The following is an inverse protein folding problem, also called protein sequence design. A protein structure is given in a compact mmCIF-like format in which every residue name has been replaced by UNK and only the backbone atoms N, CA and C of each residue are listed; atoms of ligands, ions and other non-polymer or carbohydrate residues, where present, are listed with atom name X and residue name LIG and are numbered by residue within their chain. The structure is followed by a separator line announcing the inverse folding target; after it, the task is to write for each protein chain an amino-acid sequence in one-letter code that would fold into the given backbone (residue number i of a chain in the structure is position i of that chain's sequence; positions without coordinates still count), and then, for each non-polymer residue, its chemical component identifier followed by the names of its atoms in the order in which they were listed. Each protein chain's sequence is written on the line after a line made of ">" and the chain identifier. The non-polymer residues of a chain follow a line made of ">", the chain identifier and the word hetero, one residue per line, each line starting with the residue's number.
data_IF_126560352287
#
_entry.id   IF_126560352287
#
_cell.length_a   1.000
_cell.length_b   1.000
_cell.length_c   1.000
_cell.angle_alpha   90.00
_cell.angle_beta   90.00
_cell.angle_gamma   90.00
#
_symmetry.space_group_name_H-M   'P 1'
#
loop_
_entity.id
_entity.type
_entity.pdbx_description
1 polymer ?
#
# COMPACT_ATOMS: atom_id res chain seq x y z
N UNK A 1 -18.02 39.49 -34.61
CA UNK A 1 -17.02 38.95 -34.77
C UNK A 1 -16.50 38.03 -33.94
N UNK A 2 -16.17 36.55 -33.80
CA UNK A 2 -15.71 35.62 -33.63
C UNK A 2 -14.86 35.59 -32.33
N UNK A 3 -15.09 35.29 -31.16
CA UNK A 3 -13.84 35.63 -29.80
C UNK A 3 -13.00 34.08 -30.01
N UNK A 4 -11.94 34.32 -30.96
CA UNK A 4 -11.08 33.21 -30.76
C UNK A 4 -10.16 34.00 -29.20
N UNK A 5 -10.39 32.94 -28.15
CA UNK A 5 -9.88 32.89 -27.00
C UNK A 5 -8.81 32.07 -27.24
N UNK A 6 -7.73 32.55 -27.30
CA UNK A 6 -6.20 31.62 -27.33
C UNK A 6 -6.17 31.19 -25.70
N UNK A 7 -6.45 30.02 -25.44
CA UNK A 7 -6.34 29.23 -23.99
C UNK A 7 -4.87 28.85 -24.54
N UNK A 8 -4.33 29.89 -23.55
CA UNK A 8 -2.54 29.14 -23.58
C UNK A 8 -2.73 28.02 -22.41
N UNK A 9 -2.69 26.80 -22.62
CA UNK A 9 -2.70 25.87 -21.90
C UNK A 9 -1.07 25.98 -21.32
N UNK A 10 -1.12 26.58 -20.23
CA UNK A 10 0.04 26.86 -18.93
C UNK A 10 0.02 25.33 -18.83
N UNK A 11 1.08 24.73 -18.98
CA UNK A 11 1.64 23.33 -18.68
C UNK A 11 1.50 23.16 -17.40
N UNK A 12 0.44 22.54 -16.71
CA UNK A 12 0.71 21.97 -15.25
C UNK A 12 1.60 21.09 -15.55
N UNK A 13 2.65 21.48 -14.80
CA UNK A 13 3.85 21.22 -14.16
C UNK A 13 3.38 19.95 -12.92
N UNK A 14 3.24 19.02 -13.64
CA UNK A 14 3.25 17.93 -12.80
C UNK A 14 4.75 17.85 -11.79
N UNK A 15 4.21 17.48 -10.64
CA UNK A 15 5.40 17.16 -9.66
C UNK A 15 5.18 15.71 -9.01
N UNK A 16 6.43 15.31 -9.19
CA UNK A 16 6.22 13.33 -8.77
C UNK A 16 7.00 13.01 -7.71
N UNK A 17 6.58 12.57 -6.68
CA UNK A 17 7.36 12.04 -5.45
C UNK A 17 8.03 10.25 -5.57
N UNK A 18 8.64 10.11 -5.65
CA UNK A 18 9.20 8.51 -5.55
C UNK A 18 9.49 8.26 -4.61
N UNK A 19 8.77 7.35 -3.73
CA UNK A 19 9.63 6.75 -2.40
C UNK A 19 9.86 5.00 -2.92
N UNK A 20 11.08 4.83 -2.27
CA UNK A 20 11.53 3.82 -2.37
C UNK A 20 12.41 3.09 -1.50
N UNK A 21 11.79 1.94 -1.37
CA UNK A 21 11.46 1.27 -0.03
C UNK A 21 12.63 -0.06 -0.74
N UNK A 22 13.90 0.20 -0.06
CA UNK A 22 15.62 -0.35 -0.49
C UNK A 22 15.46 -1.44 0.85
N UNK A 23 14.78 -1.13 1.80
CA UNK A 23 15.13 -2.18 2.73
C UNK A 23 13.40 -3.60 2.74
N UNK A 24 12.76 -2.97 2.10
CA UNK A 24 11.24 -3.71 1.67
C UNK A 24 11.59 -5.48 2.67
N UNK A 25 12.69 -5.98 1.49
CA UNK A 25 12.83 -7.33 2.03
C UNK A 25 13.20 -7.80 3.18
N UNK A 26 13.73 -6.93 3.80
CA UNK A 26 13.95 -6.97 5.61
C UNK A 26 12.45 -6.69 6.45
N UNK A 27 11.86 -5.57 5.96
CA UNK A 27 11.10 -4.69 6.92
C UNK A 27 9.92 -5.64 6.55
N UNK A 28 9.44 -6.81 5.62
CA UNK A 28 8.59 -7.23 5.78
C UNK A 28 8.62 -8.38 6.22
N UNK A 29 9.86 -8.47 6.65
CA UNK A 29 9.95 -10.30 7.24
C UNK A 29 10.29 -10.22 8.22
N UNK A 30 10.85 -8.99 8.85
CA UNK A 30 11.32 -9.08 10.39
C UNK A 30 10.93 -7.46 10.98
N UNK A 31 10.42 -6.98 12.04
CA UNK A 31 10.58 -5.94 13.11
C UNK A 31 11.51 -5.54 13.96
N UNK A 32 11.89 -6.59 14.20
CA UNK A 32 13.24 -6.94 14.84
C UNK A 32 14.50 -6.23 15.12
N UNK A 33 14.51 -5.17 15.84
CA UNK A 33 15.68 -4.16 15.83
C UNK A 33 16.98 -4.61 16.43
N UNK A 34 16.35 -5.59 17.60
CA UNK A 34 17.56 -5.65 18.63
C UNK A 34 18.28 -7.11 18.04
N UNK A 35 18.37 -7.85 17.37
CA UNK A 35 19.20 -9.25 16.80
C UNK A 35 19.56 -8.88 15.19
N UNK A 36 20.83 -9.33 15.27
CA UNK A 36 21.20 -9.68 13.94
C UNK A 36 20.59 -10.48 12.43
N UNK A 37 20.28 -9.64 12.11
CA UNK A 37 19.51 -10.19 10.78
C UNK A 37 19.57 -10.39 9.60
N UNK A 38 19.67 -10.95 8.32
CA UNK A 38 20.20 -11.00 7.17
C UNK A 38 19.10 -11.77 6.12
N UNK A 39 18.45 -11.29 5.09
CA UNK A 39 17.95 -11.67 4.44
C UNK A 39 18.52 -12.65 3.00
N UNK A 40 18.06 -13.35 2.55
CA UNK A 40 19.17 -14.17 1.63
C UNK A 40 18.49 -14.62 0.26
N UNK A 41 18.88 -14.29 -1.04
CA UNK A 41 18.27 -14.88 -2.01
C UNK A 41 19.31 -15.24 -2.81
N UNK A 42 19.24 -16.14 -3.68
CA UNK A 42 19.98 -17.44 -4.06
C UNK A 42 21.68 -17.85 -3.40
N UNK A 43 21.27 -17.83 -1.99
CA UNK A 43 22.38 -17.92 -1.53
C UNK A 43 23.52 -16.72 -1.13
N UNK A 44 23.16 -16.04 -1.32
CA UNK A 44 23.60 -14.82 -0.95
C UNK A 44 22.71 -13.46 -0.07
N UNK A 45 23.40 -12.76 0.49
CA UNK A 45 22.77 -11.52 1.48
C UNK A 45 22.77 -10.57 0.48
N UNK A 46 21.18 -10.08 0.76
CA UNK A 46 20.57 -8.68 -0.07
C UNK A 46 20.66 -8.09 1.04
N UNK A 47 20.02 -7.99 2.05
CA UNK A 47 19.21 -7.02 2.69
C UNK A 47 20.30 -7.32 4.08
N UNK A 48 20.55 -6.64 5.22
CA UNK A 48 20.87 -6.74 6.56
C UNK A 48 20.56 -5.21 7.22
N UNK A 49 19.84 -5.65 8.64
CA UNK A 49 19.96 -5.02 9.45
C UNK A 49 21.46 -4.28 10.05
N UNK A 50 21.22 -2.90 11.01
CA UNK A 50 22.55 -2.18 11.66
C UNK A 50 23.20 -3.18 12.58
N UNK A 51 22.52 -4.05 13.43
CA UNK A 51 23.14 -4.85 14.45
C UNK A 51 23.78 -6.15 13.31
N UNK A 52 23.57 -6.37 12.11
CA UNK A 52 24.17 -7.34 11.44
C UNK A 52 25.32 -6.61 10.67
N UNK A 53 25.15 -5.28 10.37
CA UNK A 53 26.07 -4.82 9.63
C UNK A 53 27.38 -4.26 10.78
N UNK A 54 26.97 -3.97 12.06
CA UNK A 54 27.84 -3.50 13.25
C UNK A 54 28.79 -5.21 13.20
N UNK A 55 28.42 -6.61 13.27
CA UNK A 55 29.12 -7.46 12.88
C UNK A 55 29.79 -7.51 11.55
N UNK A 56 29.93 -6.92 10.38
CA UNK A 56 31.12 -6.68 9.31
C UNK A 56 30.40 -7.52 8.24
N UNK A 57 28.93 -7.87 8.23
CA UNK A 57 28.34 -8.41 7.37
C UNK A 57 27.84 -7.55 6.55
N UNK A 58 28.08 -7.75 4.98
CA UNK A 58 27.92 -7.32 4.02
C UNK A 58 27.25 -8.02 3.00
N UNK A 59 26.08 -7.06 2.04
CA UNK A 59 25.68 -7.71 1.23
C UNK A 59 26.67 -8.28 0.13
N UNK A 60 25.69 -9.35 -0.68
CA UNK A 60 26.66 -10.06 -1.66
C UNK A 60 27.22 -11.30 -1.05
N UNK A 61 27.61 -11.45 0.39
CA UNK A 61 28.61 -12.16 1.29
C UNK A 61 27.56 -13.46 1.27
N UNK A 62 28.00 -14.76 1.02
CA UNK A 62 27.63 -16.04 1.77
C UNK A 62 26.77 -16.63 2.64
N UNK A 63 25.83 -17.89 2.86
CA UNK A 63 25.51 -18.12 4.01
C UNK A 63 26.69 -17.93 5.42
N UNK A 64 28.21 -18.95 4.72
CA UNK A 64 29.05 -19.58 5.51
C UNK A 64 29.94 -18.49 5.97
N UNK A 65 30.06 -17.43 5.42
CA UNK A 65 30.99 -16.30 5.68
C UNK A 65 29.88 -15.11 6.64
N UNK A 66 28.70 -15.29 6.78
CA UNK A 66 28.01 -14.55 7.77
C UNK A 66 28.15 -15.59 8.95
N UNK A 67 27.65 -17.06 8.91
CA UNK A 67 27.83 -17.55 9.87
C UNK A 67 29.16 -17.02 10.71
N UNK A 68 30.09 -17.51 10.26
CA UNK A 68 31.71 -17.17 10.29
C UNK A 68 31.71 -15.73 11.17
N UNK A 69 31.06 -14.57 10.65
CA UNK A 69 31.61 -13.48 11.14
C UNK A 69 30.74 -13.07 12.15
N UNK A 70 29.44 -13.93 12.15
CA UNK A 70 28.36 -13.93 13.65
C UNK A 70 28.99 -14.50 15.11
N UNK A 71 30.09 -15.41 14.32
CA UNK A 71 30.90 -16.21 15.74
C UNK A 71 29.69 -16.91 16.89
N UNK A 72 29.37 -16.38 18.11
CA UNK A 72 28.77 -16.97 18.88
C UNK A 72 27.65 -16.42 18.73
N UNK A 73 27.46 -15.27 18.02
CA UNK A 73 26.35 -14.13 18.09
C UNK A 73 25.32 -14.76 17.33
N UNK A 74 23.62 -15.14 17.57
CA UNK A 74 22.71 -15.42 17.14
C UNK A 74 21.98 -15.20 16.10
N UNK A 75 22.73 -15.45 15.00
CA UNK A 75 22.08 -14.52 13.72
C UNK A 75 20.74 -15.46 12.75
N UNK A 76 19.82 -14.65 12.87
CA UNK A 76 18.68 -15.09 11.85
C UNK A 76 18.66 -14.84 10.01
N UNK A 77 18.86 -15.86 9.68
CA UNK A 77 19.22 -15.74 8.14
C UNK A 77 17.87 -15.81 7.48
N UNK A 78 17.41 -15.32 6.86
CA UNK A 78 15.84 -15.73 6.22
C UNK A 78 15.33 -15.18 5.23
N UNK A 79 15.22 -16.50 4.43
CA UNK A 79 14.84 -15.95 2.88
C UNK A 79 13.89 -15.47 2.40
N UNK A 80 14.57 -14.60 1.00
CA UNK A 80 13.64 -13.45 0.90
C UNK A 80 11.99 -13.90 0.27
N UNK A 81 10.86 -13.44 0.97
CA UNK A 81 9.54 -13.61 0.96
C UNK A 81 8.73 -12.63 -0.39
N UNK A 82 9.39 -12.78 -2.07
CA UNK A 82 8.61 -11.50 -2.99
C UNK A 82 6.77 -11.71 -2.59
N UNK A 83 5.82 -12.63 -2.06
CA UNK A 83 4.71 -12.76 -2.03
C UNK A 83 4.61 -11.35 -0.50
N UNK A 84 5.50 -11.75 0.23
CA UNK A 84 5.16 -10.74 1.44
C UNK A 84 5.83 -8.93 1.25
N UNK A 85 6.64 -8.96 0.48
CA UNK A 85 7.15 -7.50 -0.31
C UNK A 85 5.77 -7.06 -0.88
N UNK A 86 5.57 -7.87 -1.79
CA UNK A 86 4.09 -7.40 -2.93
C UNK A 86 2.89 -7.00 -2.09
N UNK A 87 2.95 -7.79 -0.86
CA UNK A 87 1.52 -7.97 0.25
C UNK A 87 1.68 -6.35 0.85
N UNK A 88 3.33 -6.09 1.57
CA UNK A 88 3.61 -4.59 2.14
C UNK A 88 3.38 -4.08 0.87
N UNK A 89 3.71 -3.65 -0.65
CA UNK A 89 3.60 -2.75 -1.38
C UNK A 89 2.18 -2.61 -1.47
N UNK A 90 1.63 -3.46 -1.54
CA UNK A 90 0.16 -3.17 -1.82
C UNK A 90 -0.62 -2.61 -0.46
N UNK A 91 -0.38 -2.52 0.66
CA UNK A 91 -0.92 -2.11 1.65
C UNK A 91 -0.57 -0.71 1.78
N UNK A 92 1.34 -0.22 1.34
CA UNK A 92 1.86 0.76 1.16
C UNK A 92 0.95 1.68 -0.07
N UNK A 93 0.57 1.40 -0.85
CA UNK A 93 0.20 1.80 -2.35
C UNK A 93 -1.52 2.30 -1.35
N UNK A 94 -2.01 0.98 -0.58
CA UNK A 94 -3.34 1.30 -0.11
C UNK A 94 -3.59 2.45 0.85
N UNK A 95 -2.20 2.92 1.61
CA UNK A 95 -2.26 4.22 2.34
C UNK A 95 -1.72 5.27 1.68
N UNK A 96 -0.88 5.55 0.29
CA UNK A 96 -0.62 6.39 -0.54
C UNK A 96 -1.92 7.32 -0.93
N UNK A 97 -2.98 6.03 -1.12
CA UNK A 97 -3.95 6.24 -1.88
C UNK A 97 -5.19 7.46 -1.28
N UNK A 98 -4.51 7.34 0.45
CA UNK A 98 -4.77 8.65 0.70
C UNK A 98 -4.49 10.11 0.92
N UNK A 99 -3.42 10.32 0.20
CA UNK A 99 -2.44 11.22 -0.34
C UNK A 99 -2.88 11.83 -1.56
N UNK A 100 -2.67 10.92 -3.06
CA UNK A 100 -2.74 11.31 -4.06
C UNK A 100 -4.03 9.90 -4.35
N UNK A 101 -5.03 10.19 -5.25
CA UNK A 101 -5.48 9.49 -6.24
C UNK A 101 -4.59 8.50 -7.61
N UNK A 102 -3.69 8.89 -7.98
CA UNK A 102 -2.65 9.38 -9.28
C UNK A 102 -1.38 8.64 -8.12
N UNK A 103 -1.54 7.45 -8.74
CA UNK A 103 -0.12 6.52 -8.10
C UNK A 103 0.02 5.15 -8.57
N UNK A 104 1.55 5.02 -8.63
CA UNK A 104 1.10 3.61 -9.09
C UNK A 104 2.83 2.90 -9.15
N UNK A 105 3.18 1.76 -8.84
CA UNK A 105 4.01 0.67 -8.44
C UNK A 105 5.33 0.85 -9.55
N UNK A 106 6.41 1.45 -9.45
CA UNK A 106 7.52 1.51 -10.20
C UNK A 106 8.88 0.35 -9.70
N UNK A 107 8.80 -0.49 -10.60
CA UNK A 107 9.84 -1.87 -10.15
C UNK A 107 9.33 -2.73 -8.81
N UNK A 108 9.81 -3.26 -7.97
CA UNK A 108 9.37 -3.93 -6.57
C UNK A 108 9.53 -3.28 -5.52
N UNK A 109 9.70 -1.98 -5.55
CA UNK A 109 10.09 -1.53 -4.23
C UNK A 109 10.00 0.09 -4.05
N UNK A 110 9.22 0.77 -5.64
CA UNK A 110 9.16 2.01 -5.24
C UNK A 110 7.76 2.37 -5.51
N UNK A 111 7.16 3.33 -4.84
CA UNK A 111 6.08 4.04 -5.09
C UNK A 111 5.98 5.41 -5.73
N UNK A 112 5.48 5.98 -6.97
CA UNK A 112 5.53 7.00 -7.58
C UNK A 112 3.95 7.60 -7.26
N UNK A 113 4.14 8.56 -6.93
CA UNK A 113 2.95 9.73 -6.54
C UNK A 113 2.84 10.90 -7.10
N UNK A 114 2.09 11.29 -8.07
CA UNK A 114 1.64 12.56 -8.33
C UNK A 114 1.19 13.46 -7.05
N UNK A 115 1.61 14.76 -6.75
CA UNK A 115 1.77 15.39 -5.62
C UNK A 115 1.45 16.82 -5.83
N UNK A 116 1.78 17.20 -7.08
CA UNK A 116 0.78 18.19 -7.21
C UNK A 116 -0.70 18.65 -7.38
N UNK A 117 -1.07 18.59 -7.58
CA UNK A 117 -2.45 18.58 -7.24
C UNK A 117 -2.93 18.56 -6.01
N UNK A 118 -2.49 18.06 -4.96
CA UNK A 118 -2.44 17.21 -3.37
C UNK A 118 -1.63 18.86 -2.62
N UNK A 119 -1.36 19.49 -3.05
CA UNK A 119 -0.02 20.31 -2.46
C UNK A 119 -1.09 21.77 -1.16
N UNK A 120 -2.33 21.77 -1.76
CA UNK A 120 -2.92 23.12 -1.10
C UNK A 120 -3.50 22.02 0.03
N UNK A 121 -4.20 21.24 -0.28
CA UNK A 121 -4.56 20.28 0.71
C UNK A 121 -3.96 20.00 1.90
N UNK A 122 -2.39 19.87 1.99
CA UNK A 122 -1.89 19.59 2.71
C UNK A 122 -0.86 21.57 3.24
N UNK A 123 -1.66 22.22 2.79
CA UNK A 123 -1.01 23.41 2.97
C UNK A 123 0.69 23.73 2.51
N UNK A 124 0.84 23.02 1.57
CA UNK A 124 2.27 23.20 0.89
C UNK A 124 3.21 21.81 0.76
N UNK A 125 4.33 21.32 0.34
CA UNK A 125 4.90 20.29 -0.05
C UNK A 125 5.93 19.83 1.27
N UNK A 126 6.36 21.07 2.12
CA UNK A 126 7.02 20.38 3.41
C UNK A 126 6.14 19.66 4.23
N UNK A 127 5.38 20.32 4.07
CA UNK A 127 3.71 19.63 5.27
C UNK A 127 3.52 18.28 4.75
N UNK A 128 3.05 18.19 3.43
CA UNK A 128 2.87 16.69 2.61
C UNK A 128 4.12 15.75 2.91
N UNK A 129 5.34 15.97 2.33
CA UNK A 129 6.56 15.51 3.57
C UNK A 129 6.41 14.92 4.65
N UNK A 130 6.81 15.72 5.29
CA UNK A 130 6.38 15.65 6.80
C UNK A 130 4.99 14.20 7.14
N UNK A 131 4.17 14.47 6.63
CA UNK A 131 2.87 13.82 6.60
C UNK A 131 3.59 12.34 5.87
N UNK A 132 3.91 12.41 5.44
CA UNK A 132 4.52 10.69 4.16
C UNK A 132 5.77 10.32 5.29
N UNK A 133 6.79 11.02 5.78
CA UNK A 133 7.54 10.29 6.71
C UNK A 133 6.67 10.05 7.90
N UNK A 134 6.38 10.74 8.36
CA UNK A 134 5.51 10.41 9.95
C UNK A 134 4.65 8.72 9.50
N UNK A 135 3.46 8.91 7.96
CA UNK A 135 2.76 7.86 7.74
C UNK A 135 3.80 6.74 7.51
N UNK A 136 4.88 6.77 6.78
CA UNK A 136 6.09 5.80 6.60
C UNK A 136 6.11 4.81 7.74
N UNK A 137 7.10 5.64 8.70
CA UNK A 137 7.82 5.61 9.69
C UNK A 137 6.77 4.75 10.86
N UNK A 138 5.50 5.15 10.93
CA UNK A 138 3.98 4.53 11.93
C UNK A 138 4.18 2.88 11.26
N UNK A 139 4.49 3.00 10.15
CA UNK A 139 3.84 1.70 9.75
C UNK A 139 5.20 0.86 9.69
N UNK A 140 6.27 1.34 10.56
CA UNK A 140 7.48 0.52 10.40
C UNK A 140 8.66 0.34 9.19
N UNK A 141 8.16 1.42 8.20
CA UNK A 141 9.15 1.05 7.11
C UNK A 141 9.91 2.53 6.77
N UNK A 142 10.67 2.34 6.26
CA UNK A 142 11.74 3.32 5.80
C UNK A 142 11.98 3.76 3.92
N UNK A 143 11.56 4.85 3.87
CA UNK A 143 11.95 5.12 2.11
C UNK A 143 12.95 6.05 2.02
N UNK A 144 13.62 6.10 0.89
CA UNK A 144 14.48 7.31 0.33
C UNK A 144 13.06 7.91 -0.39
N UNK A 145 13.30 9.01 -0.46
CA UNK A 145 12.57 10.19 -1.27
C UNK A 145 13.44 10.66 -2.38
N UNK A 146 12.59 11.02 -3.61
CA UNK A 146 13.07 11.80 -4.92
C UNK A 146 12.10 12.59 -5.64
N UNK A 147 12.29 13.81 -5.37
CA UNK A 147 11.12 14.74 -6.61
C UNK A 147 11.33 15.81 -7.59
N UNK A 148 10.64 15.43 -8.52
CA UNK A 148 11.15 16.15 -9.81
C UNK A 148 9.71 15.93 -10.74
N UNK A 149 9.42 16.88 -12.25
CA UNK A 149 8.72 17.04 -12.61
C UNK A 149 8.08 15.71 -13.61
N UNK A 150 8.84 14.80 -13.39
CA UNK A 150 8.30 13.07 -14.16
C UNK A 150 8.74 12.32 -13.05
N UNK A 151 8.23 11.03 -13.28
CA UNK A 151 8.35 9.78 -12.33
C UNK A 151 9.70 9.41 -12.44
N UNK A 152 10.16 9.16 -13.94
CA UNK A 152 11.56 8.80 -13.69
C UNK A 152 12.75 9.41 -13.08
N UNK A 153 12.81 10.76 -13.26
CA UNK A 153 12.89 11.69 -12.72
C UNK A 153 13.57 11.96 -11.27
N UNK A 154 12.13 11.78 -10.58
CA UNK A 154 12.08 11.23 -9.25
C UNK A 154 12.47 10.13 -8.36
N UNK A 155 12.27 8.86 -9.15
CA UNK A 155 13.05 7.55 -8.74
C UNK A 155 14.53 7.92 -9.04
N UNK A 156 15.10 8.27 -10.04
CA UNK A 156 16.48 8.14 -10.42
C UNK A 156 16.86 9.48 -9.08
N UNK A 157 15.91 10.54 -8.52
CA UNK A 157 16.48 11.59 -7.64
C UNK A 157 16.14 10.86 -6.32
N UNK A 158 15.40 9.88 -5.99
CA UNK A 158 15.82 9.00 -4.82
C UNK A 158 17.23 8.29 -4.42
N UNK A 159 17.74 8.23 -5.09
CA UNK A 159 19.25 7.84 -5.33
C UNK A 159 19.87 8.67 -4.72
N UNK A 160 19.77 10.23 -4.50
CA UNK A 160 20.55 11.37 -4.02
C UNK A 160 20.67 11.56 -2.72
N UNK A 161 21.69 12.09 -2.12
CA UNK A 161 21.09 12.21 -0.59
C UNK A 161 19.99 13.34 -0.55
N UNK A 162 19.60 13.13 0.46
CA UNK A 162 18.18 13.98 0.99
C UNK A 162 18.10 15.39 0.40
N UNK A 163 17.12 15.52 -0.39
CA UNK A 163 16.62 16.70 -1.37
C UNK A 163 16.07 17.95 -0.35
N UNK A 164 16.59 18.81 -0.09
CA UNK A 164 15.16 20.04 0.76
C UNK A 164 14.58 20.52 -0.49
N UNK A 165 13.43 20.92 0.19
CA UNK A 165 12.63 21.70 -0.94
C UNK A 165 13.38 23.06 -1.57
N UNK A 166 14.31 23.36 -1.03
CA UNK A 166 15.32 24.66 -2.11
C UNK A 166 16.02 23.92 -3.30
N UNK A 167 16.00 22.95 -2.96
CA UNK A 167 16.81 22.05 -4.17
C UNK A 167 15.86 22.11 -5.39
N UNK A 168 14.51 21.82 -5.27
CA UNK A 168 13.23 21.52 -6.38
C UNK A 168 13.46 22.26 -7.21
N UNK A 169 14.25 24.22 -6.96
CA UNK A 169 14.38 25.43 -7.66
C UNK A 169 15.45 25.29 -8.94
N UNK A 170 16.30 24.33 -8.32
CA UNK A 170 17.69 24.03 -9.85
C UNK A 170 16.59 23.66 -11.17
N UNK A 171 17.03 23.62 -12.13
CA UNK A 171 17.14 22.86 -13.03
C UNK A 171 16.86 21.02 -12.64
N UNK A 172 16.49 20.79 -13.69
CA UNK A 172 15.97 18.88 -13.23
C UNK A 172 17.36 18.80 -14.33
N UNK A 173 18.47 18.86 -14.99
CA UNK A 173 19.44 18.52 -15.36
C UNK A 173 20.52 18.97 -14.69
N UNK A 174 20.89 19.98 -13.53
CA UNK A 174 21.97 20.18 -12.95
C UNK A 174 21.70 19.15 -11.57
N UNK A 175 20.04 18.54 -11.29
CA UNK A 175 19.80 17.80 -10.42
C UNK A 175 20.28 16.24 -10.37
N UNK A 176 20.21 16.04 -12.33
CA UNK A 176 20.59 14.89 -12.39
C UNK A 176 21.66 14.22 -12.44
N UNK A 177 22.66 15.39 -13.28
CA UNK A 177 24.24 15.62 -13.62
C UNK A 177 25.12 14.73 -12.80
N UNK A 178 25.24 14.62 -11.34
CA UNK A 178 25.90 14.20 -10.61
C UNK A 178 25.68 12.64 -10.74
N UNK A 179 24.79 12.26 -10.64
CA UNK A 179 23.70 10.71 -10.43
C UNK A 179 25.04 9.79 -11.36
N UNK A 180 25.45 9.11 -10.68
CA UNK A 180 26.21 7.63 -11.76
C UNK A 180 25.37 6.88 -12.60
N UNK A 181 25.75 6.39 -13.63
CA UNK A 181 25.03 5.77 -15.03
C UNK A 181 24.42 4.32 -14.19
N UNK A 182 25.79 3.74 -13.25
CA UNK A 182 25.33 2.12 -13.24
C UNK A 182 23.79 2.26 -11.66
N UNK A 183 23.04 3.11 -12.07
CA UNK A 183 21.86 3.63 -11.53
C UNK A 183 20.76 2.60 -12.30
N UNK A 184 21.07 2.89 -13.37
CA UNK A 184 20.45 2.45 -14.75
C UNK A 184 20.47 0.69 -14.54
N UNK A 185 20.16 0.09 -14.00
CA UNK A 185 20.12 -1.10 -14.24
C UNK A 185 19.45 -2.05 -15.09
N UNK A 186 18.41 -1.58 -15.68
CA UNK A 186 17.95 -2.04 -16.85
C UNK A 186 18.14 -1.80 -18.11
N UNK A 187 19.22 -1.00 -17.61
CA UNK A 187 20.18 -0.97 -19.22
C UNK A 187 21.58 -1.37 -19.04
N UNK A 188 21.70 -2.23 -18.66
CA UNK A 188 23.41 -2.83 -17.87
C UNK A 188 24.62 -2.50 -19.23
N UNK A 189 23.81 -3.49 -20.37
CA UNK A 189 24.36 -3.57 -21.44
C UNK A 189 25.19 -2.04 -22.19
N UNK A 190 24.05 -1.34 -22.16
CA UNK A 190 24.63 0.13 -22.50
C UNK A 190 25.83 1.05 -21.86
N UNK A 191 25.06 0.72 -20.32
CA UNK A 191 25.80 1.72 -19.01
C UNK A 191 27.35 0.70 -19.54
N UNK A 192 27.50 -0.19 -19.22
CA UNK A 192 28.67 -0.62 -19.69
C UNK A 192 29.60 -0.16 -20.78
N UNK A 193 29.05 0.08 -21.91
CA UNK A 193 29.60 0.69 -22.89
C UNK A 193 29.57 2.39 -22.83
N UNK A 194 28.50 2.82 -22.43
CA UNK A 194 29.09 3.94 -22.12
C UNK A 194 30.23 4.30 -21.07
N UNK A 195 30.37 3.81 -20.10
CA UNK A 195 31.48 3.57 -19.16
C UNK A 195 32.87 3.36 -19.56
N UNK A 196 32.68 2.77 -20.73
CA UNK A 196 34.05 2.25 -21.76
C UNK A 196 34.42 3.28 -22.51
N UNK A 197 33.44 4.43 -22.68
CA UNK A 197 33.89 5.40 -23.59
C UNK A 197 33.86 6.66 -22.76
N UNK A 198 34.03 6.37 -21.31
CA UNK A 198 34.73 7.45 -20.24
C UNK A 198 33.28 8.40 -19.87
N UNK A 199 32.20 7.86 -20.40
CA UNK A 199 30.99 8.26 -19.42
C UNK A 199 30.61 7.96 -18.31
N UNK A 200 30.37 8.51 -17.10
CA UNK A 200 30.16 7.66 -16.02
C UNK A 200 29.04 8.25 -15.25
N UNK A 201 28.30 9.23 -15.49
CA UNK A 201 27.51 10.19 -14.85
C UNK A 201 26.03 10.13 -16.28
N UNK A 202 25.30 10.69 -15.38
CA UNK A 202 24.00 11.03 -16.30
C UNK A 202 24.17 11.95 -16.96
N UNK A 203 24.89 13.11 -16.06
CA UNK A 203 25.18 14.46 -16.85
C UNK A 203 26.21 14.58 -18.52
N UNK A 204 26.83 13.32 -18.22
CA UNK A 204 27.90 13.21 -19.39
C UNK A 204 26.66 12.66 -20.67
N UNK A 205 25.62 11.98 -20.05
CA UNK A 205 25.03 11.63 -21.14
C UNK A 205 24.15 12.41 -21.80
N UNK A 206 23.99 12.95 -20.54
CA UNK A 206 22.52 14.39 -21.31
C UNK A 206 22.97 15.42 -22.17
N UNK A 207 24.66 15.35 -21.98
CA UNK A 207 25.33 16.31 -22.54
C UNK A 207 25.52 15.85 -24.46
N UNK A 208 25.60 14.56 -24.70
CA UNK A 208 25.58 14.42 -25.67
C UNK A 208 24.28 14.75 -26.90
N UNK A 209 24.54 15.16 -27.89
CA UNK A 209 23.59 14.98 -29.11
C UNK A 209 22.69 13.85 -29.43
N UNK A 210 21.06 14.48 -29.16
CA UNK A 210 20.26 12.65 -29.04
C UNK A 210 20.78 12.39 -30.30
N UNK A 211 21.28 12.49 -31.43
CA UNK A 211 21.20 11.62 -32.43
C UNK A 211 22.52 10.57 -32.35
N UNK A 212 23.14 11.00 -31.60
CA UNK A 212 24.75 10.01 -31.53
C UNK A 212 24.13 9.06 -30.58
N UNK A 213 22.87 9.98 -29.15
CA UNK A 213 22.57 8.52 -28.56
C UNK A 213 22.03 7.39 -28.94
N UNK A 214 20.68 7.75 -29.77
CA UNK A 214 20.13 6.98 -30.83
C UNK A 214 21.12 5.81 -31.69
N UNK A 215 22.55 6.18 -32.03
CA UNK A 215 22.89 5.60 -32.64
C UNK A 215 23.63 4.61 -31.70
N UNK A 216 24.52 5.07 -30.79
CA UNK A 216 24.81 3.75 -30.12
C UNK A 216 24.24 3.08 -29.22
N UNK A 217 23.12 3.98 -28.68
CA UNK A 217 22.53 3.36 -27.34
C UNK A 217 20.83 2.53 -27.60
N UNK A 218 20.43 2.64 -28.65
CA UNK A 218 19.60 1.99 -28.83
C UNK A 218 18.26 3.33 -28.69
N UNK A 219 16.99 2.50 -29.16
CA UNK A 219 15.41 3.26 -29.26
C UNK A 219 15.47 3.33 -27.22
N UNK A 220 15.65 2.17 -26.67
CA UNK A 220 14.42 1.86 -25.64
C UNK A 220 15.63 2.87 -24.73
N UNK A 221 17.17 3.07 -24.86
CA UNK A 221 17.60 3.72 -23.43
C UNK A 221 17.14 5.68 -23.84
N UNK A 222 17.33 5.55 -25.08
CA UNK A 222 16.88 6.93 -25.98
C UNK A 222 15.37 7.56 -25.31
N UNK A 223 14.25 6.58 -25.28
CA UNK A 223 13.26 6.58 -25.11
C UNK A 223 13.17 7.16 -23.26
N UNK A 224 13.96 6.55 -22.80
CA UNK A 224 14.29 6.56 -21.09
C UNK A 224 14.52 7.88 -21.02
N UNK A 225 16.11 8.42 -21.47
CA UNK A 225 16.32 9.55 -21.41
C UNK A 225 15.18 10.86 -21.88
N UNK A 226 14.14 10.52 -22.64
CA UNK A 226 12.98 11.15 -23.30
C UNK A 226 12.04 11.68 -22.52
N UNK A 227 11.49 10.48 -21.88
CA UNK A 227 10.58 10.18 -20.66
C UNK A 227 10.86 11.07 -19.03
N UNK A 228 12.96 11.05 -19.18
CA UNK A 228 13.40 11.19 -18.04
C UNK A 228 12.99 12.79 -17.73
N UNK A 229 13.48 13.10 -19.31
CA UNK A 229 13.33 14.85 -19.21
C UNK A 229 12.07 15.27 -19.65
N UNK A 230 11.16 14.76 -19.76
CA UNK A 230 9.90 15.10 -19.60
C UNK A 230 9.60 15.21 -21.45
N UNK A 231 9.79 15.10 -22.52
CA UNK A 231 10.07 15.03 -23.45
C UNK A 231 9.30 14.52 -24.31
N UNK A 232 8.89 12.83 -23.12
CA UNK A 232 7.82 12.24 -23.94
C UNK A 232 7.31 12.00 -22.70
N UNK A 233 5.68 11.71 -22.55
CA UNK A 233 5.08 11.37 -21.81
C UNK A 233 5.28 9.39 -21.23
N UNK A 234 5.01 9.37 -20.44
CA UNK A 234 5.21 7.82 -19.61
C UNK A 234 4.28 7.44 -19.06
N UNK A 235 3.47 6.52 -19.93
CA UNK A 235 2.06 6.46 -19.68
C UNK A 235 2.31 4.96 -18.76
N UNK A 236 1.97 5.31 -17.84
CA UNK A 236 1.61 4.25 -16.26
C UNK A 236 0.19 3.67 -16.05
N UNK A 237 0.12 2.94 -15.60
CA UNK A 237 -0.89 1.93 -14.92
C UNK A 237 -1.50 3.15 -13.53
N UNK A 238 -2.52 3.73 -13.64
CA UNK A 238 -2.49 3.99 -12.38
C UNK A 238 -2.84 3.05 -11.15
N UNK A 239 -2.58 2.86 -9.69
CA UNK A 239 -3.49 2.06 -8.88
C UNK A 239 -4.71 2.23 -8.79
N UNK A 240 -5.24 0.74 -8.81
CA UNK A 240 -6.87 1.29 -8.84
C UNK A 240 -6.86 0.12 -7.29
N UNK A 241 -7.57 0.88 -6.07
CA UNK A 241 -7.80 0.00 -5.17
C UNK A 241 -8.93 -0.95 -5.48
N UNK A 242 -8.23 -2.19 -4.73
CA UNK A 242 -9.07 -3.49 -5.11
C UNK A 242 -10.28 -3.81 -4.76
N UNK A 243 -11.31 -4.14 -5.80
CA UNK A 243 -13.03 -4.10 -5.52
C UNK A 243 -13.35 -4.87 -4.32
N UNK A 244 -12.70 -5.75 -3.98
CA UNK A 244 -12.91 -6.58 -2.41
C UNK A 244 -11.55 -6.77 -1.61
N UNK A 245 -11.39 -7.03 -0.58
CA UNK A 245 -10.40 -7.12 0.45
C UNK A 245 -10.16 -8.52 1.23
N UNK A 246 -8.81 -8.99 1.11
CA UNK A 246 -9.04 -10.37 1.62
C UNK A 246 -7.44 -9.95 2.59
N UNK A 247 -7.92 -10.62 3.64
CA UNK A 247 -6.95 -10.45 4.89
C UNK A 247 -6.52 -11.93 5.54
N UNK A 248 -5.45 -12.51 5.98
CA UNK A 248 -5.40 -13.76 6.73
C UNK A 248 -4.55 -13.38 7.72
N UNK A 249 -5.08 -14.55 8.77
CA UNK A 249 -3.78 -14.75 9.59
C UNK A 249 -3.68 -16.11 10.73
N UNK A 250 -2.24 -16.30 10.74
CA UNK A 250 -2.12 -17.47 11.16
C UNK A 250 -1.93 -18.12 12.43
N UNK A 251 -1.70 -18.65 13.18
CA UNK A 251 -2.00 -18.48 14.37
C UNK A 251 -0.55 -19.46 15.16
N UNK A 252 0.00 -20.52 14.06
CA UNK A 252 1.36 -21.26 14.32
C UNK A 252 0.88 -22.31 15.44
N UNK A 253 -0.57 -22.38 15.84
CA UNK A 253 -0.84 -23.26 16.62
C UNK A 253 -2.25 -23.69 16.65
N UNK A 254 -2.91 -24.93 17.03
CA UNK A 254 -4.20 -24.92 16.60
C UNK A 254 -5.29 -24.13 18.23
N UNK A 255 -6.11 -23.75 17.48
CA UNK A 255 -7.12 -22.53 18.32
C UNK A 255 -8.57 -23.87 18.36
N UNK A 256 -8.62 -23.59 19.68
CA UNK A 256 -9.93 -24.58 20.28
C UNK A 256 -11.21 -24.11 20.79
N UNK A 257 -10.54 -22.44 21.34
CA UNK A 257 -11.65 -22.22 21.80
C UNK A 257 -12.13 -20.45 20.63
N UNK A 258 -13.19 -20.17 21.04
CA UNK A 258 -13.97 -19.01 20.26
C UNK A 258 -13.09 -17.63 21.17
N UNK A 259 -12.57 -17.46 22.15
CA UNK A 259 -11.87 -17.02 22.95
C UNK A 259 -10.15 -16.42 22.59
N UNK A 260 -9.91 -17.32 21.70
CA UNK A 260 -8.37 -17.37 21.22
C UNK A 260 -8.64 -16.66 20.16
N UNK A 261 -9.67 -16.94 19.36
CA UNK A 261 -9.92 -16.09 17.74
C UNK A 261 -9.54 -14.36 18.34
N UNK A 262 -10.24 -14.17 18.90
CA UNK A 262 -9.62 -12.56 19.98
C UNK A 262 -9.02 -11.58 18.78
N UNK A 263 -8.01 -11.82 19.53
CA UNK A 263 -6.82 -11.16 18.87
C UNK A 263 -6.47 -11.04 17.64
N UNK A 264 -7.08 -12.26 16.62
CA UNK A 264 -6.83 -11.66 15.39
C UNK A 264 -8.17 -11.74 14.70
N UNK A 265 -9.45 -11.82 15.06
CA UNK A 265 -10.20 -10.98 14.87
C UNK A 265 -10.33 -9.15 15.12
N UNK A 266 -9.72 -8.75 16.29
CA UNK A 266 -9.65 -7.40 16.45
C UNK A 266 -8.19 -6.93 15.28
N UNK A 267 -7.15 -7.95 14.77
CA UNK A 267 -6.24 -7.38 14.13
C UNK A 267 -6.84 -7.15 12.62
N UNK A 268 -7.49 -7.98 12.32
CA UNK A 268 -7.81 -8.35 10.77
C UNK A 268 -9.07 -7.25 10.24
N UNK A 269 -10.35 -7.05 11.37
CA UNK A 269 -10.86 -6.01 11.16
C UNK A 269 -10.39 -4.39 11.29
N UNK A 270 -9.36 -4.25 12.08
CA UNK A 270 -8.36 -2.92 12.20
C UNK A 270 -8.32 -2.97 10.58
N UNK A 271 -7.38 -3.53 10.05
CA UNK A 271 -7.33 -4.09 8.77
C UNK A 271 -7.92 -3.39 7.84
N UNK A 272 -9.13 -4.07 7.69
CA UNK A 272 -10.06 -3.42 6.68
C UNK A 272 -10.49 -2.32 7.40
N UNK A 273 -11.01 -2.01 8.34
CA UNK A 273 -11.39 -0.70 8.31
C UNK A 273 -10.18 0.03 8.22
N UNK A 274 -8.99 0.10 7.87
CA UNK A 274 -7.90 1.01 7.98
C UNK A 274 -7.84 0.94 5.80
N UNK A 275 -8.53 -0.38 5.76
CA UNK A 275 -8.66 -0.39 4.10
C UNK A 275 -9.48 0.21 3.75
N UNK A 276 -10.95 0.39 4.25
CA UNK A 276 -11.67 1.24 3.65
C UNK A 276 -11.95 2.29 4.05
N UNK A 277 -11.23 2.98 4.84
CA UNK A 277 -10.94 4.68 5.04
C UNK A 277 -9.77 5.17 4.14
N UNK A 278 -9.14 4.04 3.77
CA UNK A 278 -8.06 4.99 3.02
C UNK A 278 -8.70 5.01 1.54
N UNK A 279 -9.48 4.17 1.05
CA UNK A 279 -9.81 3.81 -0.05
C UNK A 279 -11.20 4.33 -0.25
N UNK A 280 -12.02 5.13 1.00
CA UNK A 280 -13.27 5.96 0.96
C UNK A 280 -14.66 4.58 0.49
N UNK A 281 -14.03 3.88 0.79
CA UNK A 281 -15.01 2.75 0.50
C UNK A 281 -15.85 2.03 1.76
N UNK A 282 -16.92 1.28 1.52
CA UNK A 282 -17.87 1.19 2.84
C UNK A 282 -18.27 -0.33 2.75
N UNK A 283 -18.90 -1.19 3.55
CA UNK A 283 -19.43 -2.47 3.29
C UNK A 283 -20.37 -2.78 4.35
N UNK A 284 -21.43 -3.25 3.83
CA UNK A 284 -22.34 -3.76 4.53
C UNK A 284 -22.55 -5.48 5.08
N UNK A 285 -21.44 -5.85 4.67
CA UNK A 285 -21.15 -7.82 4.59
C UNK A 285 -19.71 -7.80 4.35
N UNK A 286 -19.03 -9.07 5.79
CA UNK A 286 -18.08 -9.34 5.81
C UNK A 286 -17.73 -10.91 6.29
N UNK A 287 -17.13 -11.86 5.46
CA UNK A 287 -16.73 -12.99 5.60
C UNK A 287 -16.03 -14.07 6.18
N UNK A 288 -16.18 -14.14 7.51
CA UNK A 288 -15.05 -14.92 8.14
C UNK A 288 -14.77 -16.42 7.58
N UNK A 289 -13.57 -16.73 7.41
CA UNK A 289 -13.21 -18.17 6.89
C UNK A 289 -12.56 -18.70 7.70
N UNK A 290 -12.84 -19.45 8.67
CA UNK A 290 -11.89 -20.02 9.47
C UNK A 290 -11.17 -21.56 8.79
N UNK A 291 -10.17 -21.75 8.80
CA UNK A 291 -9.15 -22.64 8.08
C UNK A 291 -8.66 -24.03 9.15
N UNK A 292 -9.42 -24.73 8.84
CA UNK A 292 -9.26 -26.05 9.85
C UNK A 292 -7.80 -26.84 9.60
N UNK A 293 -7.40 -27.52 10.43
CA UNK A 293 -6.02 -28.44 10.55
C UNK A 293 -6.18 -29.04 8.95
N UNK A 294 -7.33 -29.69 8.66
CA UNK A 294 -7.80 -30.71 7.82
C UNK A 294 -7.99 -29.32 6.25
N UNK A 295 -7.81 -28.66 6.06
CA UNK A 295 -7.60 -27.72 4.91
C UNK A 295 -9.56 -27.30 4.67
N UNK A 296 -10.36 -27.82 5.65
CA UNK A 296 -11.93 -27.61 5.60
C UNK A 296 -11.76 -25.91 5.64
N UNK A 297 -13.06 -25.08 5.10
CA UNK A 297 -13.18 -23.69 4.88
C UNK A 297 -14.42 -23.92 6.22
N UNK A 298 -14.79 -22.82 6.94
CA UNK A 298 -16.08 -22.79 7.49
C UNK A 298 -16.00 -21.25 7.47
N UNK A 299 -16.93 -20.79 6.23
CA UNK A 299 -17.08 -20.03 6.22
C UNK A 299 -18.71 -19.10 6.97
N UNK A 300 -18.26 -17.77 7.44
CA UNK A 300 -19.53 -17.43 8.52
C UNK A 300 -19.66 -15.91 8.37
N UNK A 301 -20.68 -15.72 7.62
CA UNK A 301 -21.01 -14.55 6.91
C UNK A 301 -21.58 -13.49 7.89
N UNK A 302 -21.67 -11.63 8.18
CA UNK A 302 -21.85 -11.37 9.35
C UNK A 302 -21.84 -9.79 8.34
N UNK A 303 -23.54 -9.26 8.46
CA UNK A 303 -24.21 -8.19 8.09
C UNK A 303 -24.68 -7.33 8.96
N UNK A 304 -24.19 -5.91 8.44
CA UNK A 304 -24.91 -4.93 8.78
C UNK A 304 -26.29 -4.29 7.99
N UNK A 305 -27.44 -4.10 8.40
CA UNK A 305 -28.30 -2.30 7.71
C UNK A 305 -27.75 -1.68 7.08
N UNK A 306 -26.19 -1.07 7.76
CA UNK A 306 -26.09 -0.07 7.34
C UNK A 306 -24.17 -0.37 6.97
N UNK A 307 -24.10 0.13 6.11
CA UNK A 307 -22.32 0.34 5.85
C UNK A 307 -21.73 0.71 7.10
N UNK A 308 -20.31 0.53 7.25
CA UNK A 308 -19.60 0.73 8.36
C UNK A 308 -18.45 0.87 7.84
N UNK A 309 -17.27 1.68 8.16
CA UNK A 309 -16.03 1.66 8.50
C UNK A 309 -15.33 1.67 9.91
N UNK A 310 -16.33 1.68 10.29
CA UNK A 310 -15.91 1.20 12.02
C UNK A 310 -15.56 0.25 12.87
N UNK A 311 -14.19 -0.54 13.05
CA UNK A 311 -13.93 -1.92 13.81
C UNK A 311 -14.85 -2.13 14.79
N UNK A 312 -15.23 -1.35 15.97
CA UNK A 312 -16.11 -1.70 16.88
C UNK A 312 -17.00 -2.10 16.34
N UNK A 313 -18.30 -2.25 15.62
CA UNK A 313 -19.30 -2.10 15.36
C UNK A 313 -19.35 -3.36 14.86
N UNK A 314 -18.05 -3.65 14.10
CA UNK A 314 -17.97 -5.09 13.28
C UNK A 314 -18.01 -6.35 14.03
N UNK A 315 -16.56 -5.80 15.12
CA UNK A 315 -16.44 -6.35 16.17
C UNK A 315 -17.58 -7.32 16.87
N UNK A 316 -18.51 -6.40 17.42
CA UNK A 316 -19.32 -6.48 18.29
C UNK A 316 -20.39 -7.38 17.44
N UNK A 317 -20.68 -7.18 15.90
CA UNK A 317 -21.71 -7.96 15.50
C UNK A 317 -20.95 -9.43 14.81
N UNK A 318 -19.59 -9.76 14.66
CA UNK A 318 -18.73 -10.75 14.68
C UNK A 318 -19.06 -11.36 16.25
N UNK A 319 -18.28 -10.97 17.18
CA UNK A 319 -18.55 -11.89 18.67
C UNK A 319 -20.52 -12.51 18.74
N UNK A 320 -20.96 -11.93 18.30
CA UNK A 320 -22.61 -12.39 18.21
C UNK A 320 -22.70 -13.27 17.56
N UNK A 321 -22.11 -13.42 16.47
CA UNK A 321 -22.10 -14.87 15.28
C UNK A 321 -20.90 -15.98 15.84
N UNK A 322 -19.44 -15.68 16.56
CA UNK A 322 -19.07 -16.64 17.07
C UNK A 322 -19.31 -16.86 17.94
N UNK A 323 -20.24 -16.94 18.96
CA UNK A 323 -20.91 -17.13 20.36
C UNK A 323 -21.53 -18.63 19.46
N UNK A 324 -22.36 -18.78 18.46
CA UNK A 324 -23.27 -19.88 18.18
C UNK A 324 -22.14 -20.80 17.42
N UNK A 325 -20.99 -20.51 17.14
CA UNK A 325 -20.06 -21.40 16.81
C UNK A 325 -19.60 -22.26 17.42
N UNK A 326 -20.09 -23.91 17.44
CA UNK A 326 -18.87 -25.05 17.97
C UNK A 326 -17.89 -25.28 16.78
N UNK A 327 -16.92 -25.05 17.06
CA UNK A 327 -15.57 -25.34 16.31
C UNK A 327 -15.15 -26.55 16.65
N UNK A 328 -16.12 -27.58 15.05
CA UNK A 328 -16.20 -28.53 15.70
C UNK A 328 -14.51 -29.47 15.42
N UNK A 329 -13.55 -28.90 14.86
CA UNK A 329 -12.19 -29.14 14.50
C UNK A 329 -11.59 -27.62 14.97
N UNK A 330 -9.87 -27.99 15.30
CA UNK A 330 -8.91 -26.89 15.37
C UNK A 330 -8.55 -26.19 14.04
N UNK A 331 -8.71 -24.83 14.79
CA UNK A 331 -8.50 -23.76 13.71
C UNK A 331 -6.90 -23.38 13.46
N UNK A 332 -6.36 -23.42 12.02
CA UNK A 332 -5.18 -22.83 12.35
C UNK A 332 -4.71 -21.29 11.62
N UNK A 333 -5.64 -21.28 10.99
CA UNK A 333 -5.53 -19.67 10.39
C UNK A 333 -7.50 -18.72 10.31
N UNK A 334 -7.24 -17.82 10.18
CA UNK A 334 -8.26 -17.18 9.66
C UNK A 334 -8.47 -16.18 8.78
N UNK A 335 -9.34 -16.02 8.24
CA UNK A 335 -9.34 -15.13 6.74
C UNK A 335 -10.24 -14.13 6.96
N UNK A 336 -10.23 -12.96 6.61
CA UNK A 336 -11.56 -12.01 6.58
C UNK A 336 -11.68 -11.23 5.30
N UNK A 337 -12.87 -11.65 4.33
CA UNK A 337 -13.23 -11.59 3.46
C UNK A 337 -13.90 -10.34 2.79
N UNK A 338 -13.87 -9.43 2.45
CA UNK A 338 -15.31 -8.17 2.00
C UNK A 338 -15.42 -8.67 0.59
N UNK A 339 -16.23 -9.27 -0.12
CA UNK A 339 -16.32 -9.46 -1.48
C UNK A 339 -17.44 -8.22 -2.00
N UNK A 340 -17.75 -7.48 -1.30
CA UNK A 340 -18.61 -6.28 -2.52
C UNK A 340 -18.34 -5.11 -1.20
N UNK A 341 -17.91 -4.27 -2.13
CA UNK A 341 -17.31 -2.68 -1.44
C UNK A 341 -18.34 -1.92 -2.27
N UNK A 342 -18.38 -0.62 -1.27
CA UNK A 342 -19.41 0.82 -2.28
C UNK A 342 -18.50 1.63 -1.74
N UNK A 343 -19.05 2.68 -2.92
CA UNK A 343 -18.38 4.20 -2.15
C UNK A 343 -19.15 4.52 -1.13
N UNK A 344 -18.07 5.18 -0.79
CA UNK A 344 -18.63 5.58 1.29
C UNK A 344 -19.85 6.82 0.65
N UNK A 345 -20.87 6.57 0.78
CA UNK A 345 -22.55 7.10 0.91
C UNK A 345 -22.11 8.64 2.40
N UNK A 346 -21.64 9.83 2.04
CA UNK A 346 -21.43 10.90 2.77
C UNK A 346 -22.84 10.78 3.40
N UNK A 347 -22.94 10.10 4.37
CA UNK A 347 -24.50 11.05 5.24
C UNK A 347 -24.17 12.51 5.37
N UNK A 348 -24.73 13.27 4.68
CA UNK A 348 -24.46 14.66 4.69
C UNK A 348 -25.22 15.04 6.25
N UNK A 349 -24.17 15.05 7.19
CA UNK A 349 -24.55 15.61 8.85
C UNK A 349 -25.37 16.88 8.44
N UNK A 350 -27.07 16.82 8.86
CA UNK A 350 -27.70 17.81 8.78
C UNK A 350 -27.25 18.32 9.83
N UNK A 351 -26.45 19.78 10.07
CA UNK A 351 -26.20 20.83 10.84
C UNK A 351 -26.82 20.73 11.92
N UNK A 352 -28.51 20.63 11.76
CA UNK A 352 -29.54 21.44 12.45
C UNK A 352 -30.62 19.95 12.86
N UNK A 353 -29.93 18.81 13.15
CA UNK A 353 -30.50 17.50 13.85
C UNK A 353 -29.67 16.79 14.76
N UNK A 354 -29.86 17.36 16.46
CA UNK A 354 -29.03 16.89 17.42
C UNK A 354 -29.12 15.48 17.37
N UNK A 355 -27.85 15.06 18.06
CA UNK A 355 -27.04 13.26 17.55
C UNK A 355 -28.73 13.27 18.92
N UNK A 356 -29.50 12.06 18.24
CA UNK A 356 -30.33 11.85 19.36
C UNK A 356 -29.57 10.31 19.87
N UNK A 357 -29.09 10.43 21.33
CA UNK A 357 -27.94 9.63 21.95
C UNK A 357 -29.12 8.25 21.77
N UNK A 358 -29.87 7.90 21.61
CA UNK A 358 -30.60 6.84 21.29
C UNK A 358 -30.15 5.79 20.39
N UNK A 359 -29.48 4.68 20.64
CA UNK A 359 -29.11 3.85 19.56
C UNK A 359 -30.31 3.56 18.42
N UNK A 360 -29.07 3.79 17.38
CA UNK A 360 -30.19 3.84 15.49
C UNK A 360 -30.53 2.12 15.37
N UNK A 361 -32.09 2.52 15.69
CA UNK A 361 -32.67 1.19 15.08
C UNK A 361 -31.86 0.33 14.26
N UNK A 362 -31.36 0.47 13.47
CA UNK A 362 -30.31 -0.15 12.36
C UNK A 362 -29.55 -0.71 13.26
N UNK A 363 -28.90 -0.37 14.14
CA UNK A 363 -28.18 -1.07 14.90
C UNK A 363 -28.53 -2.02 15.91
N UNK A 364 -29.95 -2.08 16.60
CA UNK A 364 -30.84 -2.96 17.17
C UNK A 364 -31.09 -3.97 16.14
N UNK A 365 -31.69 -3.90 15.16
CA UNK A 365 -31.88 -4.76 13.88
C UNK A 365 -31.09 -5.58 13.41
N UNK A 366 -29.48 -4.73 13.38
CA UNK A 366 -28.68 -5.52 13.14
C UNK A 366 -27.95 -7.00 14.23
N UNK A 367 -28.21 -6.31 15.49
CA UNK A 367 -27.94 -7.78 17.09
C UNK A 367 -28.76 -8.22 16.59
N UNK A 368 -30.11 -8.33 16.50
CA UNK A 368 -30.94 -9.27 16.51
C UNK A 368 -31.20 -10.06 15.41
N UNK A 369 -31.03 -9.56 14.21
CA UNK A 369 -30.59 -10.77 12.93
C UNK A 369 -29.35 -11.51 12.94
N UNK A 370 -28.18 -10.80 13.76
CA UNK A 370 -27.08 -11.59 13.87
C UNK A 370 -26.88 -12.83 14.46
N UNK A 371 -27.68 -11.94 16.10
CA UNK A 371 -28.17 -13.22 17.50
C UNK A 371 -29.08 -14.32 16.58
N UNK A 372 -30.15 -14.07 16.15
CA UNK A 372 -31.33 -15.15 15.96
C UNK A 372 -31.41 -15.18 14.41
N UNK A 373 -30.54 -15.01 13.56
CA UNK A 373 -30.59 -15.03 11.88
C UNK A 373 -31.76 -14.25 11.24
N UNK A 374 -31.12 -13.92 10.26
CA UNK A 374 -31.51 -13.15 9.20
C UNK A 374 -33.41 -13.32 8.45
N UNK A 375 -33.74 -14.77 8.71
CA UNK A 375 -34.88 -15.20 8.63
C UNK A 375 -35.78 -14.56 10.00
N UNK A 376 -35.26 -14.59 11.47
CA UNK A 376 -36.02 -14.21 12.57
C UNK A 376 -36.41 -12.81 12.28
N UNK A 377 -36.07 -11.97 11.77
CA UNK A 377 -36.17 -10.80 12.15
C UNK A 377 -36.65 -10.17 10.38
N UNK A 378 -37.86 -9.57 10.81
CA UNK A 378 -38.40 -8.89 9.53
C UNK A 378 -38.74 -7.98 9.66
N UNK A 379 -39.00 -6.85 8.96
CA UNK A 379 -39.16 -5.46 8.68
C UNK A 379 -40.46 -5.54 8.38
N UNK A 380 -42.11 -5.23 8.75
CA UNK A 380 -42.88 -4.98 8.10
C UNK A 380 -42.88 -3.74 7.45
N UNK A 381 -43.92 -4.04 6.20
CA UNK A 381 -44.40 -2.57 5.46
C UNK A 381 -45.71 -2.30 5.43
N UNK A 382 -46.01 -0.85 4.81
CA UNK A 382 -47.23 -0.89 4.53
C UNK A 382 -47.42 -0.68 3.22
N UNK A 383 -48.78 -0.94 2.68
CA UNK A 383 -48.82 -1.10 1.01
C UNK A 383 -50.16 -0.51 0.84
N UNK A 384 -50.20 0.51 0.34
CA UNK A 384 -51.69 1.23 -0.16
C UNK A 384 -52.60 0.52 -0.90
N UNK A 385 -53.15 -0.37 0.47
CA UNK A 385 -54.15 -1.84 -0.42
C UNK A 385 -55.39 -1.59 0.44
N UNK A 386 -56.31 -1.03 -0.66
CA UNK A 386 -57.82 -1.75 0.50
C UNK A 386 -58.29 -3.03 1.15
N UNK A 387 -57.46 -3.67 1.13
CA UNK A 387 -57.88 -5.11 1.80
C UNK A 387 -56.65 -4.96 2.84
N UNK A 388 -56.45 -5.03 3.95
CA UNK A 388 -56.44 -5.57 5.17
C UNK A 388 -54.98 -6.18 4.70
N UNK A 389 -55.25 -7.31 4.54
CA UNK A 389 -54.63 -8.93 4.37
C UNK A 389 -53.66 -8.47 3.00
N UNK A 390 -53.96 -7.80 2.51
CA UNK A 390 -52.36 -7.40 1.13
C UNK A 390 -52.03 -6.22 1.60
N UNK A 391 -52.28 -5.66 2.80
CA UNK A 391 -51.80 -4.11 3.20
C UNK A 391 -50.38 -4.57 4.05
N UNK A 392 -50.34 -5.29 4.51
CA UNK A 392 -48.97 -5.68 4.33
C UNK A 392 -47.98 -6.78 4.32
N UNK A 393 -46.48 -5.98 4.00
CA UNK A 393 -45.52 -6.87 3.50
C UNK A 393 -44.49 -7.43 4.53
N UNK A 394 -44.34 -8.33 4.39
CA UNK A 394 -43.56 -8.83 5.49
C UNK A 394 -41.88 -8.87 4.65
#
# INVERSE_FOLDING_TARGET
>A
PPFTGHYSREKIVSLWLCLRFDQLPLQCLSHCEQQPVAVMAAQRVIRINDCAAALGIRQGMGAATVRALAGEEPIRLLERDKQAEQRCLQQLCCWAYSITPTLYTWQFDCLQLEIEGCLSLFQGLDALLAEVVIGISSRGYCAHHGLAPTPKAAWLLSFAPRVTAMAIQQPLEQRLSPLPLNLLEEFTTTVNSLRRAGLHTVGDVLALPPAALGRRCGKAFTHFLQQLMGQREDLQTDYCPPSSFNDEYWFGYEVKTNNELTPAVQQLLQSLCYFLRNTQLQTSEINWQLIGSDKKLQNICVRSASSHSDWKNWYQLTCLRFEQLNLANSVEGLALVCPQLQPGQQESIDLFNPHNQREPLAALLDRLRNRLGLQAVKKLGCRDEHLPEFAMLV
#
